data_IF_679176302774
#
_entry.id   IF_679176302774
#
_cell.length_a   1.000
_cell.length_b   1.000
_cell.length_c   1.000
_cell.angle_alpha   90.00
_cell.angle_beta   90.00
_cell.angle_gamma   90.00
#
_symmetry.space_group_name_H-M   'P 1'
#
loop_
_entity.id
_entity.type
_entity.pdbx_description
1 polymer ?
#
# COMPACT_ATOMS: atom_id res chain seq x y z
N UNK A 1 -0.96 -60.00 29.99
CA UNK A 1 -0.62 -59.25 30.62
C UNK A 1 0.70 -58.81 29.52
N UNK A 2 0.87 -57.66 28.66
CA UNK A 2 1.74 -56.91 27.62
C UNK A 2 1.01 -56.00 26.91
N UNK A 3 0.75 -54.57 27.46
CA UNK A 3 0.21 -53.68 26.68
C UNK A 3 1.60 -53.28 25.60
N UNK A 4 1.26 -53.56 24.24
CA UNK A 4 2.30 -52.29 23.69
C UNK A 4 1.46 -51.17 23.20
N UNK A 5 2.01 -50.28 24.05
CA UNK A 5 1.25 -48.66 23.83
C UNK A 5 1.51 -48.01 22.77
N UNK A 6 1.63 -47.12 22.18
CA UNK A 6 1.81 -45.64 21.51
C UNK A 6 1.69 -45.90 20.02
N UNK A 7 0.67 -45.17 20.03
CA UNK A 7 1.34 -44.13 19.10
C UNK A 7 1.44 -44.03 17.53
N UNK A 8 0.22 -44.23 17.15
CA UNK A 8 0.59 -43.66 15.10
C UNK A 8 1.03 -41.78 15.53
N UNK A 9 2.40 -41.85 15.55
CA UNK A 9 2.50 -40.42 15.04
C UNK A 9 1.86 -39.44 13.98
N UNK A 10 0.51 -39.04 14.09
CA UNK A 10 -0.21 -37.54 13.18
C UNK A 10 1.51 -36.62 13.43
N UNK A 11 1.96 -36.80 12.37
CA UNK A 11 2.82 -35.45 12.38
C UNK A 11 1.71 -34.47 12.11
N UNK A 12 1.15 -33.36 12.75
CA UNK A 12 0.72 -32.27 12.48
C UNK A 12 1.17 -31.50 11.54
N UNK A 13 1.57 -31.45 10.39
CA UNK A 13 1.45 -30.17 9.57
C UNK A 13 1.30 -29.13 10.12
N UNK A 14 2.24 -28.34 10.94
CA UNK A 14 1.76 -26.53 11.65
C UNK A 14 1.30 -26.04 10.04
N UNK A 15 0.11 -25.60 10.44
CA UNK A 15 0.00 -24.51 9.36
C UNK A 15 0.42 -23.07 9.80
N UNK A 16 1.51 -22.73 9.13
CA UNK A 16 2.36 -21.57 9.05
C UNK A 16 1.38 -20.22 8.80
N UNK A 17 1.35 -19.63 9.86
CA UNK A 17 1.06 -18.63 10.43
C UNK A 17 1.10 -17.48 8.92
N UNK A 18 0.84 -17.27 8.23
CA UNK A 18 0.87 -16.31 7.36
C UNK A 18 0.66 -14.73 8.26
N UNK A 19 1.62 -14.33 8.35
CA UNK A 19 1.78 -13.15 9.14
C UNK A 19 1.38 -12.05 8.09
N UNK A 20 -0.06 -11.36 8.34
CA UNK A 20 -0.16 -10.31 6.98
C UNK A 20 0.63 -9.03 7.09
N UNK A 21 1.57 -9.19 5.68
CA UNK A 21 2.64 -8.09 5.17
C UNK A 21 2.05 -7.00 5.24
N UNK A 22 2.90 -6.10 6.42
CA UNK A 22 3.07 -4.68 6.92
C UNK A 22 3.30 -3.69 5.87
N UNK A 23 1.99 -3.44 4.82
CA UNK A 23 2.30 -2.59 3.79
C UNK A 23 2.61 -0.92 4.50
N UNK A 24 3.54 -0.22 3.96
CA UNK A 24 4.28 0.98 3.92
C UNK A 24 4.20 1.70 3.08
N UNK A 25 4.23 3.53 2.78
CA UNK A 25 3.88 3.87 1.49
C UNK A 25 5.53 3.60 1.25
N UNK A 26 6.05 4.06 2.67
CA UNK A 26 7.94 4.07 1.95
C UNK A 26 8.70 3.05 1.01
N UNK A 27 8.08 1.74 1.46
CA UNK A 27 8.39 0.68 0.79
C UNK A 27 7.48 -0.08 -0.27
N UNK A 28 6.44 0.16 -0.68
CA UNK A 28 5.35 -0.82 -1.00
C UNK A 28 4.93 0.54 -2.09
N UNK A 29 4.73 1.47 -1.58
CA UNK A 29 3.97 2.74 -2.22
C UNK A 29 4.70 3.75 -3.05
N UNK A 30 5.51 4.41 -2.47
CA UNK A 30 6.80 5.64 -3.10
C UNK A 30 7.57 4.81 -4.09
N UNK A 31 8.24 3.61 -4.41
CA UNK A 31 8.72 2.97 -5.47
C UNK A 31 8.26 3.03 -6.60
N UNK A 32 6.67 3.47 -6.54
CA UNK A 32 5.82 2.59 -7.94
C UNK A 32 5.65 4.75 -8.42
N UNK A 33 5.21 5.73 -7.29
CA UNK A 33 4.96 6.93 -7.90
C UNK A 33 6.39 7.82 -7.91
N UNK A 34 7.51 6.89 -7.61
CA UNK A 34 9.04 7.21 -8.11
C UNK A 34 9.57 6.90 -9.95
N UNK A 35 9.00 6.07 -9.75
CA UNK A 35 8.73 5.42 -11.10
C UNK A 35 8.03 6.10 -12.55
N UNK A 36 6.77 6.80 -12.26
CA UNK A 36 5.79 6.94 -12.98
C UNK A 36 4.94 8.21 -12.52
N UNK A 37 4.82 9.04 -11.53
CA UNK A 37 4.33 10.20 -11.33
C UNK A 37 5.39 10.97 -10.79
N UNK A 38 6.39 10.81 -10.20
CA UNK A 38 7.29 12.36 -9.40
C UNK A 38 7.79 13.37 -10.65
N UNK A 39 8.42 12.80 -11.73
CA UNK A 39 8.77 13.35 -12.94
C UNK A 39 7.63 14.69 -13.51
N UNK A 40 6.43 14.63 -12.68
CA UNK A 40 5.41 15.60 -12.73
C UNK A 40 4.93 16.17 -11.65
N UNK A 41 4.98 15.25 -10.53
CA UNK A 41 4.37 15.59 -9.09
C UNK A 41 4.76 15.20 -7.86
N UNK A 42 6.72 15.41 -7.95
CA UNK A 42 7.52 15.27 -6.90
C UNK A 42 9.33 15.75 -7.34
N UNK A 43 9.10 15.44 -8.49
CA UNK A 43 10.84 15.94 -8.79
C UNK A 43 11.39 16.97 -9.39
N UNK A 44 10.10 17.92 -9.63
CA UNK A 44 10.46 19.52 -9.67
C UNK A 44 10.04 20.24 -8.70
N UNK A 45 10.50 21.38 -8.39
CA UNK A 45 9.62 22.81 -7.70
C UNK A 45 8.17 23.02 -8.10
N UNK A 46 8.38 23.32 -9.49
CA UNK A 46 6.63 23.10 -9.78
C UNK A 46 5.82 21.33 -10.33
N UNK A 47 4.97 21.79 -9.27
CA UNK A 47 4.27 20.49 -9.70
C UNK A 47 2.93 20.45 -9.97
N UNK A 48 2.44 19.76 -10.95
CA UNK A 48 1.42 19.62 -12.22
C UNK A 48 0.03 19.73 -10.91
N UNK A 49 -0.54 20.69 -10.81
CA UNK A 49 -1.84 20.71 -10.16
C UNK A 49 -1.24 20.97 -8.76
N UNK A 50 -0.26 21.44 -8.63
CA UNK A 50 0.50 21.76 -7.13
C UNK A 50 0.46 20.53 -6.16
N UNK A 51 0.29 19.18 -6.65
CA UNK A 51 0.07 17.62 -6.31
C UNK A 51 1.77 17.70 -5.78
N UNK A 52 2.02 16.64 -4.70
CA UNK A 52 3.25 16.38 -4.03
C UNK A 52 2.70 14.96 -3.58
N UNK A 53 3.47 13.88 -4.32
CA UNK A 53 3.85 12.30 -3.93
C UNK A 53 4.16 12.01 -3.16
N UNK A 54 5.47 12.56 -2.83
CA UNK A 54 6.42 12.45 -2.14
C UNK A 54 6.16 12.04 -0.54
N UNK A 55 5.09 12.31 0.04
CA UNK A 55 5.10 12.17 1.45
C UNK A 55 3.14 11.84 1.45
N UNK A 56 2.66 11.06 2.62
CA UNK A 56 1.51 11.13 2.52
C UNK A 56 0.94 12.25 3.47
N UNK A 57 1.45 12.91 3.66
CA UNK A 57 1.05 14.47 4.12
C UNK A 57 0.59 15.27 2.86
N UNK A 58 1.30 15.36 2.34
CA UNK A 58 1.29 16.19 0.68
C UNK A 58 -0.10 15.45 0.32
N UNK A 59 -0.18 14.30 0.10
CA UNK A 59 -1.12 13.67 -0.66
C UNK A 59 -2.54 14.06 0.00
N UNK A 60 -2.36 14.00 1.68
CA UNK A 60 -3.83 14.42 2.35
C UNK A 60 -4.38 16.10 1.79
N UNK A 61 -2.78 17.19 1.89
CA UNK A 61 -2.93 17.94 1.83
C UNK A 61 -3.60 18.41 -0.24
N UNK A 62 -3.01 17.72 -0.50
CA UNK A 62 -4.16 17.86 -2.44
C UNK A 62 -3.14 18.66 -2.32
N UNK A 63 -3.68 19.11 -3.81
CA UNK A 63 -3.39 20.32 -5.25
C UNK A 63 -4.70 21.12 -5.20
N UNK A 64 -4.85 21.39 -7.07
CA UNK A 64 -5.48 22.62 -6.97
C UNK A 64 -7.31 21.51 -7.05
N UNK A 65 -7.15 20.76 -7.72
CA UNK A 65 -8.26 19.43 -7.57
C UNK A 65 -8.56 19.23 -5.74
N UNK A 66 -8.08 19.54 -4.44
CA UNK A 66 -8.75 19.06 -3.32
C UNK A 66 -7.65 18.14 -3.24
N UNK A 67 -7.87 17.42 -1.89
CA UNK A 67 -7.14 16.53 -1.08
C UNK A 67 -6.98 15.30 -2.30
N UNK A 68 -6.08 14.66 -2.04
CA UNK A 68 -5.42 13.49 -3.26
C UNK A 68 -5.82 11.72 -3.01
N UNK A 69 -5.89 12.12 -1.19
CA UNK A 69 -6.31 11.36 -0.93
C UNK A 69 -6.86 11.22 0.49
N UNK A 70 -8.08 10.23 0.56
CA UNK A 70 -8.70 10.40 1.78
C UNK A 70 -8.60 9.13 2.70
N UNK A 71 -8.00 8.97 4.07
CA UNK A 71 -7.74 8.24 4.74
C UNK A 71 -9.11 7.10 4.85
N UNK A 72 -8.91 5.73 4.89
CA UNK A 72 -9.94 4.67 4.80
C UNK A 72 -10.75 4.90 3.86
N UNK A 73 -10.95 5.61 3.04
CA UNK A 73 -12.04 5.69 1.86
C UNK A 73 -11.55 5.76 0.65
N UNK A 74 -10.89 4.83 0.16
CA UNK A 74 -10.35 4.71 -1.49
C UNK A 74 -11.40 5.28 -2.48
N UNK A 75 -12.32 5.29 -2.22
CA UNK A 75 -13.59 5.07 -3.67
C UNK A 75 -13.81 7.28 -3.54
N UNK A 76 -13.69 7.56 -2.02
CA UNK A 76 -13.95 8.90 -2.10
C UNK A 76 -12.51 9.81 -2.66
N UNK A 77 -11.17 8.91 -2.98
CA UNK A 77 -10.11 9.57 -2.98
C UNK A 77 -9.63 10.02 -4.53
N UNK A 78 -9.19 11.22 -4.88
CA UNK A 78 -9.33 11.74 -6.42
C UNK A 78 -7.81 10.97 -6.77
N UNK A 79 -6.54 10.85 -6.37
CA UNK A 79 -6.00 9.87 -6.99
C UNK A 79 -6.10 8.58 -7.26
N UNK A 80 -6.89 7.83 -6.57
CA UNK A 80 -7.27 6.49 -6.76
C UNK A 80 -8.40 6.47 -8.24
N UNK A 81 -9.02 7.46 -8.11
CA UNK A 81 -9.66 7.31 -9.69
C UNK A 81 -9.44 7.73 -10.84
N UNK A 82 -7.80 8.86 -10.57
CA UNK A 82 -7.33 8.78 -11.85
C UNK A 82 -6.12 7.71 -11.92
N UNK A 83 -5.70 7.23 -11.18
CA UNK A 83 -5.18 5.48 -11.29
C UNK A 83 -5.84 4.69 -11.91
N UNK A 84 -7.33 4.53 -11.71
CA UNK A 84 -8.18 3.27 -12.07
C UNK A 84 -8.64 3.70 -13.67
N UNK A 85 -8.56 5.19 -13.78
CA UNK A 85 -9.10 5.40 -15.35
C UNK A 85 -8.00 5.80 -16.43
N UNK A 86 -6.94 5.72 -15.36
CA UNK A 86 -5.66 5.68 -16.76
C UNK A 86 -5.14 6.53 -17.14
N UNK A 87 -5.13 8.25 -16.42
CA UNK A 87 -4.80 9.12 -17.02
C UNK A 87 -3.48 9.58 -16.31
#
# INVERSE_FOLDING_TARGET
MLLICACVLRAGIAAEEVKPETLTYEEHIRPIFRAHCFDCHGATEEMKGGLDLRLVRFMTKGGESGEAIISGKPDESYLIERIESGD
#
